data_IF_039098206229
#
_entry.id   IF_039098206229
#
_cell.length_a   1.000
_cell.length_b   1.000
_cell.length_c   1.000
_cell.angle_alpha   90.00
_cell.angle_beta   90.00
_cell.angle_gamma   90.00
#
_symmetry.space_group_name_H-M   'P 1'
#
loop_
_entity.id
_entity.type
_entity.pdbx_description
1 polymer ?
#
# COMPACT_ATOMS: atom_id res chain seq x y z
N UNK A 1 -9.58 -2.24 -10.42
CA UNK A 1 -8.18 -2.47 -10.37
C UNK A 1 -8.37 -3.20 -8.91
N UNK A 2 -8.47 -3.08 -7.85
CA UNK A 2 -8.40 -4.11 -6.78
C UNK A 2 -10.12 -4.54 -6.28
N UNK A 3 -10.89 -5.20 -7.09
CA UNK A 3 -11.94 -5.73 -6.95
C UNK A 3 -11.82 -6.85 -7.72
N UNK A 4 -11.25 -8.23 -6.39
CA UNK A 4 -10.68 -9.40 -6.91
C UNK A 4 -9.42 -9.40 -6.29
N UNK A 5 -8.37 -10.41 -6.92
CA UNK A 5 -6.92 -11.23 -6.25
C UNK A 5 -6.13 -10.09 -6.86
N UNK A 6 -5.09 -9.69 -6.21
CA UNK A 6 -4.13 -9.02 -6.80
C UNK A 6 -2.94 -9.23 -5.86
N UNK A 7 -1.67 -9.85 -6.83
CA UNK A 7 -0.30 -9.93 -6.65
C UNK A 7 0.33 -8.88 -6.30
N UNK A 8 1.35 -8.26 -5.34
CA UNK A 8 2.54 -7.54 -5.31
C UNK A 8 3.59 -8.71 -4.69
N UNK A 9 4.57 -7.15 -5.39
CA UNK A 9 6.10 -8.00 -5.33
C UNK A 9 7.18 -6.05 -4.74
N UNK A 10 7.27 -6.15 -3.87
CA UNK A 10 7.95 -5.12 -3.14
C UNK A 10 9.76 -5.89 -2.73
N UNK A 11 9.71 -3.98 -3.02
CA UNK A 11 11.12 -3.89 -2.47
C UNK A 11 11.22 -2.61 -1.39
N UNK A 12 12.16 -2.99 -0.18
CA UNK A 12 12.28 -1.81 0.64
C UNK A 12 14.06 -1.53 0.90
N UNK A 13 14.10 -0.20 0.44
CA UNK A 13 15.62 0.42 0.20
C UNK A 13 15.68 1.43 1.51
N UNK A 14 16.65 1.76 2.03
CA UNK A 14 17.07 2.48 2.86
C UNK A 14 17.66 4.20 2.19
N UNK A 15 17.74 5.19 3.29
CA UNK A 15 18.69 6.27 2.58
C UNK A 15 20.13 6.33 1.37
N UNK A 16 20.49 5.45 1.40
CA UNK A 16 21.96 5.12 0.81
C UNK A 16 21.59 4.28 -0.12
N UNK A 17 20.40 3.95 -0.68
CA UNK A 17 19.63 2.86 -1.35
C UNK A 17 19.73 1.88 -1.64
N UNK A 18 20.48 1.11 -0.46
CA UNK A 18 20.82 -0.35 -0.26
C UNK A 18 19.68 -1.07 -0.06
N UNK A 19 19.17 -2.77 -0.45
CA UNK A 19 17.99 -3.13 -0.67
C UNK A 19 17.99 -3.79 0.65
N UNK A 20 17.31 -3.44 1.64
CA UNK A 20 17.36 -3.85 2.89
C UNK A 20 15.95 -4.55 3.48
N UNK A 21 15.07 -5.13 2.35
CA UNK A 21 14.01 -5.82 2.55
C UNK A 21 13.22 -6.23 1.39
N UNK A 22 12.85 -7.66 0.84
CA UNK A 22 12.32 -8.04 0.10
C UNK A 22 10.99 -8.33 0.55
N UNK A 23 9.87 -8.48 -0.03
CA UNK A 23 8.09 -9.12 0.24
C UNK A 23 7.12 -9.15 -0.94
N UNK A 24 6.55 -10.24 -0.70
CA UNK A 24 5.13 -10.16 -1.64
C UNK A 24 4.12 -9.71 -0.55
N UNK A 25 3.10 -9.61 -1.43
CA UNK A 25 1.36 -9.72 -0.90
C UNK A 25 0.41 -9.90 -1.81
N UNK A 26 -0.18 -10.55 -1.26
CA UNK A 26 -1.15 -11.25 -1.75
C UNK A 26 -2.25 -10.65 -1.35
N UNK A 27 -2.94 -9.86 -2.01
CA UNK A 27 -4.51 -8.88 -1.73
C UNK A 27 -6.00 -8.99 -2.82
N UNK A 28 -6.64 -9.52 -1.44
CA UNK A 28 -8.01 -10.18 -1.49
C UNK A 28 -8.59 -8.37 -1.37
N UNK A 29 -9.67 -8.16 -2.88
CA UNK A 29 -9.97 -6.70 -2.88
C UNK A 29 -11.76 -7.01 -2.84
N UNK A 30 -12.71 -6.42 -2.68
CA UNK A 30 -13.82 -6.17 -2.44
C UNK A 30 -14.18 -5.07 -2.64
N UNK A 31 -15.15 -4.67 -3.93
CA UNK A 31 -16.21 -3.45 -3.45
C UNK A 31 -17.57 -3.63 -2.80
N UNK A 32 -17.79 -2.39 -1.94
CA UNK A 32 -19.07 -2.62 -1.67
C UNK A 32 -20.16 -1.36 -1.27
N UNK A 33 -21.11 -0.92 -1.99
CA UNK A 33 -21.11 0.76 -2.46
C UNK A 33 -19.87 1.57 -3.06
N UNK A 34 -19.59 2.75 -2.07
CA UNK A 34 -18.87 3.53 -2.03
C UNK A 34 -17.60 3.41 -1.00
N UNK A 35 -17.40 1.47 -1.22
CA UNK A 35 -16.06 1.44 -0.24
C UNK A 35 -15.06 0.21 -1.15
N UNK A 36 -14.01 0.44 -0.95
CA UNK A 36 -13.11 -0.46 -1.06
C UNK A 36 -12.55 -1.31 0.26
N UNK A 37 -12.46 -2.59 0.01
CA UNK A 37 -12.01 -3.32 1.39
C UNK A 37 -11.05 -3.94 0.54
N UNK A 38 -9.45 -4.16 1.39
CA UNK A 38 -8.21 -4.62 1.02
C UNK A 38 -7.84 -5.98 2.21
N UNK A 39 -7.86 -6.59 2.23
CA UNK A 39 -7.29 -8.05 2.97
C UNK A 39 -5.87 -8.25 2.34
N UNK A 40 -4.93 -7.68 3.07
CA UNK A 40 -3.16 -7.96 2.55
C UNK A 40 -2.94 -9.16 3.62
N UNK A 41 -2.08 -10.25 2.87
CA UNK A 41 -1.29 -11.17 3.49
C UNK A 41 0.44 -10.73 3.02
N UNK A 42 1.12 -10.96 3.89
CA UNK A 42 2.45 -9.91 3.56
C UNK A 42 3.46 -11.21 3.66
N UNK A 43 4.45 -11.75 2.85
CA UNK A 43 5.63 -12.56 3.24
C UNK A 43 6.60 -11.68 2.64
N UNK A 44 7.21 -12.10 3.78
CA UNK A 44 8.77 -10.85 3.64
C UNK A 44 9.91 -12.04 3.68
N UNK A 45 10.79 -12.18 2.53
CA UNK A 45 12.45 -13.04 2.24
C UNK A 45 12.89 -12.70 3.07
N UNK A 46 12.97 -12.16 4.49
CA UNK A 46 14.09 -11.87 5.77
C UNK A 46 13.24 -11.71 7.16
N UNK A 47 13.46 -11.68 7.88
CA UNK A 47 13.11 -11.55 9.06
C UNK A 47 11.45 -11.21 9.50
N UNK A 48 10.70 -9.84 10.13
CA UNK A 48 9.16 -10.13 10.38
C UNK A 48 9.01 -8.93 10.10
N UNK A 49 7.57 -8.56 9.85
CA UNK A 49 6.79 -7.29 9.49
C UNK A 49 5.27 -7.43 9.83
N UNK A 50 4.41 -6.43 9.52
CA UNK A 50 3.48 -6.92 9.07
C UNK A 50 2.48 -7.95 8.39
N UNK A 51 2.18 -8.86 9.12
CA UNK A 51 1.33 -10.53 8.33
C UNK A 51 0.37 -10.32 7.63
N UNK A 52 -0.70 -9.41 7.93
CA UNK A 52 -1.76 -9.03 7.33
C UNK A 52 -2.27 -7.78 7.97
N UNK A 53 -2.76 -6.88 6.28
CA UNK A 53 -3.57 -5.36 7.11
C UNK A 53 -4.81 -5.83 6.46
N UNK A 54 -5.94 -5.21 6.80
CA UNK A 54 -7.06 -4.76 5.91
C UNK A 54 -7.34 -3.54 6.34
N UNK A 55 -7.56 -2.68 4.89
CA UNK A 55 -7.73 -1.45 4.64
C UNK A 55 -9.40 -1.69 4.24
N UNK A 56 -10.45 -0.40 5.16
CA UNK A 56 -11.26 0.28 4.66
C UNK A 56 -10.77 1.64 3.75
N UNK A 57 -11.76 1.61 2.90
CA UNK A 57 -11.33 2.69 1.96
C UNK A 57 -12.54 3.28 1.49
N UNK A 58 -12.95 4.82 1.66
CA UNK A 58 -14.31 5.04 1.21
C UNK A 58 -13.79 6.29 0.27
N UNK A 59 -14.45 6.05 -0.52
CA UNK A 59 -14.71 7.39 -1.58
C UNK A 59 -16.10 8.62 -1.18
N UNK A 60 -15.09 9.85 -1.06
CA UNK A 60 -16.03 10.83 -0.24
C UNK A 60 -16.68 11.65 -1.39
N UNK A 61 -17.77 12.72 -0.93
CA UNK A 61 -18.69 13.03 -2.29
C UNK A 61 -18.19 14.16 -3.37
N UNK A 62 -16.85 14.22 -2.70
CA UNK A 62 -15.92 15.33 -3.41
C UNK A 62 -14.76 14.77 -4.96
N UNK A 63 -14.76 13.32 -4.69
CA UNK A 63 -13.88 11.98 -5.29
C UNK A 63 -12.62 12.34 -4.19
N UNK A 64 -12.27 12.61 -3.51
CA UNK A 64 -11.46 12.23 -2.42
C UNK A 64 -11.88 11.02 -1.80
N UNK A 65 -10.56 10.35 -1.09
CA UNK A 65 -10.53 9.40 -0.85
C UNK A 65 -10.28 9.37 1.23
N UNK A 66 -10.79 8.44 1.64
CA UNK A 66 -10.67 8.26 3.52
C UNK A 66 -10.26 6.93 3.68
N UNK A 67 -9.34 6.20 4.20
CA UNK A 67 -9.25 5.17 4.71
C UNK A 67 -8.52 4.84 5.88
N UNK A 68 -8.93 3.42 6.67
CA UNK A 68 -8.62 3.26 7.88
C UNK A 68 -8.13 1.56 7.71
N UNK A 69 -6.93 1.34 8.88
CA UNK A 69 -6.06 0.16 8.80
C UNK A 69 -6.19 -0.08 10.57
N UNK A 70 -5.93 -1.47 10.82
CA UNK A 70 -5.91 -1.61 12.10
C UNK A 70 -4.27 -1.14 12.45
N UNK A 71 -3.52 -0.97 11.99
CA UNK A 71 -1.95 -0.35 12.40
C UNK A 71 -2.02 0.98 11.71
N UNK A 72 -2.58 1.62 11.47
CA UNK A 72 -2.98 2.89 10.75
C UNK A 72 -2.79 4.11 11.89
N UNK A 73 -2.47 5.06 12.26
CA UNK A 73 -2.69 6.10 12.94
C UNK A 73 -4.04 7.04 12.60
N UNK A 74 -5.37 7.33 12.97
CA UNK A 74 -6.05 7.97 12.56
C UNK A 74 -6.41 7.62 11.50
N UNK A 75 -6.74 8.42 10.55
CA UNK A 75 -7.33 8.30 8.75
C UNK A 75 -6.22 8.67 8.03
N UNK A 76 -6.28 7.68 6.91
CA UNK A 76 -5.35 8.03 5.42
C UNK A 76 -6.30 8.55 4.82
N UNK A 77 -5.21 9.59 3.56
CA UNK A 77 -6.46 10.44 3.13
C UNK A 77 -5.76 10.21 1.45
N UNK A 78 -6.69 10.39 0.78
CA UNK A 78 -5.78 10.15 -0.93
C UNK A 78 -6.71 10.74 -1.65
N UNK A 79 -6.26 10.90 -2.76
CA UNK A 79 -6.62 11.74 -4.07
C UNK A 79 -6.03 11.08 -5.38
N UNK A 80 -7.00 11.09 -6.36
CA UNK A 80 -6.77 10.56 -7.49
C UNK A 80 -6.19 11.96 -8.54
N UNK A 81 -5.42 11.48 -9.46
CA UNK A 81 -5.39 12.34 -10.21
C UNK A 81 -5.17 11.60 -12.15
N UNK A 82 -6.08 11.36 -12.73
CA UNK A 82 -6.21 10.29 -13.45
C UNK A 82 -5.86 9.15 -13.47
N UNK A 83 -4.52 8.61 -13.84
CA UNK A 83 -3.75 7.09 -14.01
C UNK A 83 -2.63 7.26 -12.29
N UNK A 84 -2.58 8.18 -11.84
CA UNK A 84 -2.03 8.34 -10.64
C UNK A 84 -2.96 8.54 -9.32
N UNK A 85 -2.60 7.80 -8.53
CA UNK A 85 -3.73 7.99 -6.71
C UNK A 85 -2.11 8.79 -6.07
N UNK A 86 -2.08 9.10 -4.81
CA UNK A 86 -1.68 9.47 -4.07
C UNK A 86 -2.50 9.11 -2.35
N UNK A 87 -1.67 8.47 -1.76
CA UNK A 87 -2.08 7.87 0.17
C UNK A 87 -0.97 8.37 0.53
N UNK A 88 -1.77 8.99 1.54
CA UNK A 88 -1.10 10.05 2.76
C UNK A 88 -1.65 8.99 4.32
N UNK A 89 -0.76 8.25 5.32
CA UNK A 89 -1.09 8.28 5.89
C UNK A 89 0.01 7.69 7.18
N UNK A 90 -0.39 7.80 8.57
CA UNK A 90 0.81 7.60 9.48
C UNK A 90 0.52 6.08 10.13
N UNK A 91 1.82 5.33 10.50
CA UNK A 91 1.72 4.50 11.16
C UNK A 91 3.17 3.76 12.11
N UNK A 92 2.57 2.84 12.77
CA UNK A 92 3.82 2.91 14.26
C UNK A 92 4.20 1.21 13.15
N UNK A 93 5.88 1.60 13.25
CA UNK A 93 6.86 0.26 12.80
C UNK A 93 7.68 0.26 13.88
N UNK A 94 7.62 -1.20 13.35
CA UNK A 94 8.79 -1.92 14.65
C UNK A 94 10.02 -1.96 14.46
N UNK A 95 10.98 -1.31 14.87
CA UNK A 95 12.38 -1.10 14.58
C UNK A 95 13.48 -1.52 15.69
N UNK A 96 13.61 -2.75 15.58
CA UNK A 96 14.74 -3.75 16.47
C UNK A 96 13.90 -3.29 17.78
N UNK A 97 14.39 -2.90 18.55
CA UNK A 97 13.26 -2.73 20.39
C UNK A 97 12.93 -1.32 19.95
N UNK A 98 12.51 -0.51 19.19
CA UNK A 98 11.58 0.20 19.11
C UNK A 98 10.52 0.30 18.21
N UNK A 99 9.40 0.73 18.57
CA UNK A 99 8.61 1.50 18.06
C UNK A 99 8.86 3.03 17.74
N UNK A 100 8.17 3.02 15.93
CA UNK A 100 8.28 4.50 15.18
C UNK A 100 7.17 4.89 14.26
N UNK A 101 6.52 6.04 15.19
CA UNK A 101 6.10 6.70 14.14
C UNK A 101 6.65 7.25 12.58
N UNK A 102 6.13 7.14 11.37
CA UNK A 102 6.32 7.23 10.67
C UNK A 102 5.11 7.57 9.88
N UNK A 103 5.22 8.66 8.91
CA UNK A 103 4.54 9.15 7.60
C UNK A 103 4.64 8.29 6.33
N UNK A 104 3.64 7.85 5.60
CA UNK A 104 4.04 7.29 4.37
C UNK A 104 3.57 8.45 3.06
N UNK A 105 4.07 8.44 2.30
CA UNK A 105 3.52 9.27 1.09
C UNK A 105 3.94 8.28 -0.23
N UNK A 106 2.72 7.57 -0.38
CA UNK A 106 2.78 6.27 -1.22
C UNK A 106 1.80 6.94 -2.70
N UNK A 107 2.73 6.89 -3.92
CA UNK A 107 2.11 7.14 -5.11
C UNK A 107 1.86 6.25 -5.79
N UNK A 108 0.89 5.83 -6.47
CA UNK A 108 0.62 4.26 -7.53
C UNK A 108 0.42 5.31 -8.92
N UNK A 109 0.80 4.20 -9.94
CA UNK A 109 0.81 4.80 -11.13
C UNK A 109 0.05 3.46 -11.79
N UNK A 110 -0.94 3.19 -12.45
CA UNK A 110 -1.50 2.15 -13.29
C UNK A 110 0.10 2.49 -14.76
N UNK A 111 0.48 1.44 -14.96
CA UNK A 111 0.72 1.14 -16.20
C UNK A 111 0.28 1.02 -17.34
N UNK A 112 -0.88 -0.34 -16.75
CA UNK A 112 -1.97 -0.46 -17.82
C UNK A 112 -3.54 -1.48 -16.99
N UNK A 113 -4.40 -1.94 -17.57
CA UNK A 113 -5.27 -2.03 -16.85
C UNK A 113 -5.12 -3.29 -15.85
N UNK A 114 -3.82 -3.96 -15.77
CA UNK A 114 -3.59 -4.91 -14.94
C UNK A 114 -2.66 -5.11 -13.99
N UNK A 115 -1.57 -3.83 -14.71
CA UNK A 115 -0.72 -3.33 -13.48
C UNK A 115 -0.64 -2.20 -12.68
N UNK A 116 -0.20 -2.28 -11.92
CA UNK A 116 -0.03 -1.21 -11.15
C UNK A 116 1.70 -0.63 -10.55
N UNK A 117 2.53 0.24 -10.60
CA UNK A 117 3.37 0.73 -9.93
C UNK A 117 3.28 1.72 -8.58
N UNK A 118 4.04 1.28 -7.77
CA UNK A 118 3.93 2.14 -6.47
C UNK A 118 5.14 2.39 -5.94
N UNK A 119 5.41 3.82 -5.31
CA UNK A 119 6.35 4.03 -4.58
C UNK A 119 6.08 4.94 -3.54
N UNK A 120 6.36 4.12 -2.43
CA UNK A 120 6.34 4.87 -0.83
C UNK A 120 7.53 5.75 -0.50
N UNK A 121 7.20 6.55 0.28
CA UNK A 121 7.94 7.40 1.31
C UNK A 121 8.07 7.52 2.41
N UNK A 122 8.49 6.54 3.05
CA UNK A 122 8.41 6.48 5.05
C UNK A 122 9.09 7.59 5.46
N UNK A 123 8.56 8.69 6.03
CA UNK A 123 9.15 9.90 6.30
C UNK A 123 8.88 9.88 8.02
N UNK A 124 10.22 10.34 8.82
CA UNK A 124 10.20 10.95 9.86
C UNK A 124 11.04 12.36 10.11
N UNK A 125 10.11 12.95 10.70
CA UNK A 125 10.11 14.41 11.15
C UNK A 125 10.68 15.29 9.57
N UNK A 126 9.58 14.67 8.72
CA UNK A 126 9.90 15.75 7.46
C UNK A 126 11.17 15.34 6.27
N UNK A 127 11.43 14.16 7.42
CA UNK A 127 12.91 13.61 5.87
C UNK A 127 12.42 11.90 5.67
N UNK A 128 12.72 11.81 4.61
CA UNK A 128 13.00 10.24 4.12
C UNK A 128 13.71 9.42 4.10
N UNK A 129 13.47 8.15 5.42
CA UNK A 129 13.78 7.45 5.89
C UNK A 129 14.53 5.83 5.51
N UNK A 130 13.10 5.66 4.31
CA UNK A 130 13.39 4.26 3.36
C UNK A 130 12.33 4.54 2.55
N UNK A 131 12.24 4.05 1.09
CA UNK A 131 11.53 3.90 0.10
C UNK A 131 10.94 2.50 0.29
N UNK A 132 9.54 2.34 -0.37
CA UNK A 132 9.02 1.13 -0.48
C UNK A 132 8.84 1.17 -2.23
N UNK A 133 9.26 0.19 -3.03
CA UNK A 133 9.03 0.37 -4.35
C UNK A 133 7.95 -1.16 -4.59
N UNK A 134 6.69 -1.06 -4.92
CA UNK A 134 5.94 -2.11 -5.23
C UNK A 134 5.28 -2.42 -6.34
N UNK A 135 5.43 -3.28 -7.22
CA UNK A 135 4.70 -3.93 -8.35
C UNK A 135 3.69 -4.39 -8.31
N UNK A 136 2.27 -4.34 -8.55
CA UNK A 136 1.04 -4.97 -8.60
C UNK A 136 0.55 -5.57 -9.67
N UNK A 137 0.14 -6.59 -9.61
CA UNK A 137 -0.36 -7.16 -10.96
C UNK A 137 -1.62 -7.71 -10.26
N UNK A 138 -2.94 -7.43 -11.35
CA UNK A 138 -4.03 -8.13 -10.90
C UNK A 138 -4.51 -9.14 -11.44
N UNK A 139 -4.72 -10.77 -10.91
CA UNK A 139 -5.00 -11.70 -11.51
C UNK A 139 -6.07 -11.63 -12.92
N UNK A 140 -5.92 -11.59 -13.87
CA UNK A 140 -6.56 -11.77 -15.02
C UNK A 140 -8.53 -12.09 -14.59
N UNK A 141 -8.96 -11.41 -15.14
CA UNK A 141 -10.26 -11.82 -15.32
C UNK A 141 -10.73 -12.85 -16.16
N UNK A 142 -10.26 -14.13 -15.85
CA UNK A 142 -10.58 -15.08 -17.12
C UNK A 142 -12.05 -14.86 -17.16
N UNK A 143 -12.96 -14.23 -17.93
CA UNK A 143 -13.91 -13.77 -18.34
C UNK A 143 -14.58 -15.40 -18.97
N UNK A 144 -15.59 -16.30 -18.75
CA UNK A 144 -15.68 -17.14 -19.25
C UNK A 144 -16.30 -16.99 -20.51
N UNK A 145 -16.04 -17.84 -21.90
CA UNK A 145 -16.71 -17.43 -23.36
C UNK A 145 -17.92 -17.81 -23.18
#
# INVERSE_FOLDING_TARGET
>A
FFDGSVKAWGIVQNRSGELVQRFEVDIDGRVEGNRLILDEIFEYGIGDGAKQRTWMIEELPDGSYRGFAHDVLGEASGESFGNAFHWSYRMEIPVGQRTIEVQFEDWFWALDDSRILSRSYLQKFGFDVAEVTLLMERDEIVTPE
#
